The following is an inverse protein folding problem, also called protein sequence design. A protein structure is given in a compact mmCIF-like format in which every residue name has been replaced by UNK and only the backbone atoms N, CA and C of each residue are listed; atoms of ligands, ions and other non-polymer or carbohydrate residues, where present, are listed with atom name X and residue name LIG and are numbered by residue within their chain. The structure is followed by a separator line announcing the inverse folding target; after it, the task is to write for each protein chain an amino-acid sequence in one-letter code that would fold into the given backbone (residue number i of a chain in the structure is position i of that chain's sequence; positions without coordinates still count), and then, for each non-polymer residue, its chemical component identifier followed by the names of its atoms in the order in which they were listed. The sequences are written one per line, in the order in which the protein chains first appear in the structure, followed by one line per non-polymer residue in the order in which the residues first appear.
data_IF_784095680915
#
_entry.id   IF_784095680915
#
_cell.length_a   1.000
_cell.length_b   1.000
_cell.length_c   1.000
_cell.angle_alpha   90.00
_cell.angle_beta   90.00
_cell.angle_gamma   90.00
#
_symmetry.space_group_name_H-M   'P 1'
#
loop_
_entity.id
_entity.type
_entity.pdbx_description
1 polymer ?
#
# COMPACT_ATOMS: atom_id res chain seq x y z
N UNK A 1 58.38 8.19 -43.59
CA UNK A 1 57.55 6.74 -42.59
C UNK A 1 57.87 7.23 -41.20
N UNK A 2 56.10 7.85 -40.73
CA UNK A 2 56.42 8.04 -39.32
C UNK A 2 54.88 8.07 -38.90
N UNK A 3 54.27 7.79 -39.60
CA UNK A 3 52.51 8.07 -39.29
C UNK A 3 51.85 6.75 -38.69
N UNK A 4 52.73 5.99 -38.03
CA UNK A 4 51.75 4.67 -37.62
C UNK A 4 51.83 4.55 -36.21
N UNK A 5 52.14 5.60 -35.18
CA UNK A 5 52.84 5.60 -34.04
C UNK A 5 51.42 5.91 -33.10
N UNK A 6 51.05 7.05 -33.71
CA UNK A 6 49.56 7.97 -32.90
C UNK A 6 47.82 7.48 -32.86
N UNK A 7 48.41 6.27 -34.06
CA UNK A 7 47.08 6.02 -33.45
C UNK A 7 46.33 4.92 -32.82
N UNK A 8 47.00 4.24 -32.12
CA UNK A 8 47.38 3.41 -30.90
C UNK A 8 46.85 3.85 -29.42
N UNK A 9 47.59 5.34 -28.99
CA UNK A 9 47.42 6.23 -27.65
C UNK A 9 45.88 6.41 -27.72
N UNK A 10 45.39 7.40 -28.79
CA UNK A 10 44.10 7.61 -28.99
C UNK A 10 43.21 6.51 -28.84
N UNK A 11 43.11 5.70 -29.07
CA UNK A 11 42.43 3.94 -29.15
C UNK A 11 42.49 3.76 -27.47
N UNK A 12 43.64 4.07 -26.82
CA UNK A 12 43.70 3.26 -25.67
C UNK A 12 42.66 4.36 -24.68
N UNK A 13 43.38 5.97 -24.85
CA UNK A 13 42.62 6.58 -24.32
C UNK A 13 41.03 6.91 -24.21
N UNK A 14 40.85 6.38 -25.43
CA UNK A 14 39.34 6.20 -25.80
C UNK A 14 38.21 4.88 -24.98
N UNK A 15 39.19 3.92 -25.28
CA UNK A 15 38.62 2.74 -24.30
C UNK A 15 38.63 3.27 -23.09
N UNK A 16 39.56 3.48 -22.14
CA UNK A 16 40.06 3.91 -20.54
C UNK A 16 38.71 5.23 -20.16
N UNK A 17 38.29 5.64 -21.21
CA UNK A 17 37.85 7.07 -20.73
C UNK A 17 36.27 6.03 -21.12
N UNK A 18 35.66 5.75 -21.94
CA UNK A 18 34.52 4.59 -22.12
C UNK A 18 34.93 3.51 -20.52
N UNK A 19 35.73 3.06 -20.02
CA UNK A 19 35.84 2.10 -19.26
C UNK A 19 35.64 2.84 -17.44
N UNK A 20 35.75 3.95 -17.74
CA UNK A 20 35.66 5.05 -16.62
C UNK A 20 34.78 5.21 -16.60
N UNK A 21 33.89 5.87 -17.71
CA UNK A 21 32.36 6.26 -18.05
C UNK A 21 31.51 5.31 -18.11
N UNK A 22 31.80 4.31 -18.27
CA UNK A 22 30.87 2.65 -18.74
C UNK A 22 31.40 2.02 -16.88
N UNK A 23 32.32 1.75 -16.28
CA UNK A 23 32.37 1.41 -15.42
C UNK A 23 32.09 2.47 -14.09
N UNK A 24 31.37 3.84 -14.95
CA UNK A 24 31.45 4.61 -13.75
C UNK A 24 30.19 4.28 -12.65
N UNK A 25 30.15 4.60 -11.52
CA UNK A 25 29.15 4.59 -10.48
C UNK A 25 27.65 5.30 -11.22
N UNK A 26 28.25 6.19 -12.08
CA UNK A 26 26.70 6.50 -13.69
C UNK A 26 25.60 5.27 -13.55
N UNK A 27 26.13 4.23 -14.03
CA UNK A 27 24.96 3.28 -14.06
C UNK A 27 24.03 2.93 -12.71
N UNK A 28 24.66 2.45 -11.95
CA UNK A 28 23.83 2.35 -10.81
C UNK A 28 23.24 3.64 -9.92
N UNK A 29 24.27 4.54 -10.39
CA UNK A 29 23.64 5.99 -9.64
C UNK A 29 22.25 6.03 -10.13
N UNK A 30 22.03 6.23 -11.70
CA UNK A 30 20.78 6.54 -12.26
C UNK A 30 19.61 5.36 -12.01
N UNK A 31 19.98 4.00 -11.61
CA UNK A 31 19.07 3.08 -11.72
C UNK A 31 18.40 3.31 -9.79
N UNK A 32 19.26 4.01 -9.40
CA UNK A 32 19.01 3.85 -7.74
C UNK A 32 18.26 5.11 -7.80
N UNK A 33 18.29 6.15 -8.54
CA UNK A 33 17.61 7.50 -8.67
C UNK A 33 16.15 7.26 -9.34
N UNK A 34 16.40 6.23 -10.42
CA UNK A 34 15.20 5.49 -10.87
C UNK A 34 14.01 5.12 -9.86
N UNK A 35 15.07 4.39 -9.00
CA UNK A 35 14.38 3.02 -8.27
C UNK A 35 13.84 4.12 -6.99
N UNK A 36 13.92 5.28 -6.67
CA UNK A 36 13.85 6.31 -5.54
C UNK A 36 12.54 7.24 -5.98
N UNK A 37 12.23 7.26 -7.47
CA UNK A 37 11.58 8.21 -8.21
C UNK A 37 10.13 7.07 -8.10
N UNK A 38 10.75 5.65 -8.44
CA UNK A 38 9.13 4.88 -8.60
C UNK A 38 8.60 4.67 -7.30
N UNK A 39 9.08 5.09 -6.05
CA UNK A 39 8.69 5.39 -4.80
C UNK A 39 8.23 6.57 -4.04
N UNK A 40 8.31 7.49 -5.01
CA UNK A 40 7.81 9.25 -4.57
C UNK A 40 6.65 9.11 -4.24
N UNK A 41 5.94 8.54 -5.55
CA UNK A 41 4.33 8.42 -6.06
C UNK A 41 4.23 7.01 -6.00
N UNK A 42 2.62 6.47 -5.87
CA UNK A 42 2.00 5.45 -6.57
C UNK A 42 1.12 6.54 -7.32
N UNK A 43 0.88 6.34 -8.65
CA UNK A 43 -0.43 6.79 -9.60
C UNK A 43 -0.55 5.78 -10.35
N UNK A 44 -2.23 5.51 -10.39
CA UNK A 44 -2.66 4.25 -11.83
C UNK A 44 -4.20 4.17 -11.44
N UNK A 45 -4.39 3.46 -12.19
CA UNK A 45 -6.09 2.86 -11.95
C UNK A 45 -5.79 1.43 -11.14
N UNK A 46 -7.18 1.98 -10.23
CA UNK A 46 -7.65 0.35 -9.87
C UNK A 46 -8.68 -0.07 -10.74
N UNK A 47 -8.50 -1.80 -10.89
CA UNK A 47 -10.20 -2.31 -11.38
C UNK A 47 -10.19 -3.58 -10.46
N UNK A 48 -11.57 -3.64 -10.50
CA UNK A 48 -12.47 -4.95 -9.19
C UNK A 48 -12.65 -5.54 -10.41
N UNK A 49 -13.28 -6.70 -9.74
CA UNK A 49 -13.57 -8.10 -10.85
C UNK A 49 -15.05 -7.92 -10.34
N UNK A 50 -15.63 -6.98 -8.97
CA UNK A 50 -16.95 -6.55 -8.44
C UNK A 50 -17.10 -5.04 -7.82
N UNK A 51 -18.27 -4.77 -8.46
CA UNK A 51 -18.46 -3.29 -8.24
C UNK A 51 -18.06 -3.18 -6.39
N UNK A 52 -17.04 -2.05 -6.88
CA UNK A 52 -16.60 -1.71 -5.05
C UNK A 52 -16.73 -0.20 -5.00
N UNK A 53 -16.11 0.51 -3.61
CA UNK A 53 -16.56 1.24 -3.41
C UNK A 53 -15.37 1.77 -2.38
N UNK A 54 -14.49 3.13 -3.14
CA UNK A 54 -13.67 3.55 -1.97
C UNK A 54 -13.34 4.81 -2.54
N UNK A 55 -13.91 5.84 -1.18
CA UNK A 55 -13.57 7.22 -0.99
C UNK A 55 -12.68 7.02 0.28
N UNK A 56 -11.03 7.33 -0.07
CA UNK A 56 -10.13 7.52 0.81
C UNK A 56 -9.02 8.91 0.96
N UNK A 57 -9.22 10.03 1.72
CA UNK A 57 -8.14 10.54 1.64
C UNK A 57 -7.08 10.63 3.10
N UNK A 58 -6.12 10.64 2.98
CA UNK A 58 -5.19 11.23 4.17
C UNK A 58 -4.57 12.61 3.59
N UNK A 59 -3.88 13.24 4.63
CA UNK A 59 -3.04 14.49 4.16
C UNK A 59 -2.25 14.95 5.21
N UNK A 60 -0.97 14.81 5.43
CA UNK A 60 0.05 14.34 5.22
C UNK A 60 -0.20 13.01 6.54
N UNK A 61 -1.18 11.99 6.37
CA UNK A 61 -1.43 11.26 7.38
C UNK A 61 -2.19 11.61 8.43
N UNK A 62 -2.17 12.87 8.55
CA UNK A 62 -2.77 13.67 10.42
C UNK A 62 -4.38 13.78 10.45
N UNK A 63 -4.86 13.72 9.03
CA UNK A 63 -6.24 13.74 8.83
C UNK A 63 -6.81 12.58 7.81
N UNK A 64 -6.87 11.59 8.27
CA UNK A 64 -7.32 10.25 7.35
C UNK A 64 -8.71 10.49 7.79
N UNK A 65 -9.77 11.15 6.07
CA UNK A 65 -11.28 10.61 6.16
C UNK A 65 -11.84 9.89 4.69
N UNK A 66 -12.74 8.96 5.41
CA UNK A 66 -13.47 8.37 4.23
C UNK A 66 -12.99 6.99 4.65
N UNK A 67 -13.32 6.03 3.69
CA UNK A 67 -13.52 4.68 3.54
C UNK A 67 -13.17 3.75 2.51
N UNK A 68 -12.33 2.93 2.11
CA UNK A 68 -12.40 2.46 0.95
C UNK A 68 -11.78 0.81 1.07
N UNK A 69 -12.36 0.27 0.84
CA UNK A 69 -12.81 -1.52 0.40
C UNK A 69 -12.42 -1.56 -0.67
N UNK A 70 -11.42 -2.07 -1.46
CA UNK A 70 -11.04 -2.24 -2.74
C UNK A 70 -10.02 -3.94 -2.79
N UNK A 71 -10.34 -4.90 -3.94
CA UNK A 71 -9.63 -5.92 -4.50
C UNK A 71 -9.86 -6.08 -5.60
N UNK A 72 -8.88 -6.17 -5.87
CA UNK A 72 -8.62 -5.57 -7.66
C UNK A 72 -7.31 -5.74 -7.90
N UNK A 73 -7.21 -4.95 -9.16
CA UNK A 73 -5.76 -5.26 -10.24
C UNK A 73 -5.27 -3.58 -9.81
N UNK A 74 -3.90 -3.03 -10.19
CA UNK A 74 -3.89 -1.47 -10.53
C UNK A 74 -2.85 -2.03 -11.21
N UNK A 75 -2.88 -1.32 -12.18
CA UNK A 75 -2.34 -0.33 -13.32
C UNK A 75 -1.72 1.04 -13.09
N UNK A 76 -0.75 0.94 -12.86
CA UNK A 76 0.75 2.11 -13.41
C UNK A 76 2.33 2.20 -12.09
N UNK A 77 2.09 3.61 -11.63
CA UNK A 77 3.43 3.46 -10.91
C UNK A 77 3.09 2.80 -9.25
N UNK A 78 3.24 1.97 -8.79
CA UNK A 78 3.03 1.62 -7.71
C UNK A 78 3.59 0.44 -6.75
N UNK A 79 3.96 0.50 -5.26
CA UNK A 79 4.94 -0.51 -4.63
C UNK A 79 6.43 -0.32 -4.90
N UNK A 80 6.41 1.00 -5.40
CA UNK A 80 8.21 1.06 -6.12
C UNK A 80 8.29 0.70 -7.38
N UNK A 81 7.33 0.14 -8.31
CA UNK A 81 7.65 -0.45 -9.67
C UNK A 81 6.46 0.01 -10.34
N UNK A 82 6.75 -0.07 -11.99
CA UNK A 82 5.69 0.71 -12.69
C UNK A 82 5.26 -1.22 -13.51
N UNK A 83 3.86 -1.18 -14.02
CA UNK A 83 3.34 -2.16 -14.37
C UNK A 83 1.54 -2.55 -14.19
N UNK A 84 1.40 -3.80 -14.00
CA UNK A 84 0.09 -4.16 -13.76
C UNK A 84 0.36 -5.05 -12.40
N UNK A 85 -0.68 -5.05 -11.32
CA UNK A 85 -0.60 -6.20 -10.07
C UNK A 85 -2.03 -5.96 -9.51
N UNK A 86 -1.68 -7.23 -8.57
CA UNK A 86 -3.09 -7.27 -7.29
C UNK A 86 -2.88 -5.94 -6.47
N UNK A 87 -4.22 -5.75 -6.12
CA UNK A 87 -4.05 -5.01 -5.08
C UNK A 87 -4.78 -4.98 -4.08
N UNK A 88 -4.19 -4.89 -2.80
CA UNK A 88 -6.12 -4.87 -1.87
C UNK A 88 -5.32 -3.66 -1.00
N UNK A 89 -6.62 -2.99 -0.76
CA UNK A 89 -6.50 -2.26 0.23
C UNK A 89 -8.20 -2.00 0.86
N UNK A 90 -8.25 -1.61 2.37
CA UNK A 90 -8.55 -1.46 3.39
C UNK A 90 -8.15 -0.41 4.27
N UNK A 91 -8.99 0.72 4.14
CA UNK A 91 -8.75 1.92 4.87
C UNK A 91 -10.22 2.71 5.38
N UNK A 92 -9.30 3.14 6.14
CA UNK A 92 -10.80 3.92 7.31
C UNK A 92 -10.52 5.02 8.15
N UNK A 93 -10.71 6.26 8.09
CA UNK A 93 -10.46 7.22 8.56
C UNK A 93 -11.15 8.20 9.24
N UNK A 94 -11.27 8.86 9.95
CA UNK A 94 -12.54 9.87 10.71
C UNK A 94 -11.48 10.72 11.37
N UNK A 95 -11.19 11.76 10.90
CA UNK A 95 -10.45 13.27 11.19
C UNK A 95 -8.78 12.92 11.85
N UNK A 96 -8.97 12.38 13.07
CA UNK A 96 -7.46 12.58 14.35
C UNK A 96 -7.25 10.71 14.03
N UNK A 97 -7.69 9.77 13.78
CA UNK A 97 -7.83 8.53 13.93
C UNK A 97 -7.88 7.72 12.42
N UNK A 98 -7.40 6.63 11.84
CA UNK A 98 -7.53 6.35 11.00
C UNK A 98 -6.96 4.86 10.96
N UNK A 99 -7.01 3.94 10.12
CA UNK A 99 -6.14 2.61 9.68
C UNK A 99 -6.13 2.48 8.32
N UNK A 100 -4.93 2.11 7.64
CA UNK A 100 -4.75 1.64 6.67
C UNK A 100 -3.95 0.33 6.01
N UNK A 101 -4.60 -0.20 5.58
CA UNK A 101 -4.01 -1.49 5.11
C UNK A 101 -3.90 -1.53 3.41
N UNK A 102 -3.04 -1.94 3.24
CA UNK A 102 -2.39 -1.81 1.94
C UNK A 102 -1.39 -2.96 1.08
N UNK A 103 -1.62 -4.28 -0.02
CA UNK A 103 -0.78 -4.90 -0.62
C UNK A 103 -0.75 -4.47 -1.87
N UNK A 104 0.51 -5.02 -2.51
CA UNK A 104 0.77 -5.16 -3.58
C UNK A 104 1.67 -6.50 -4.46
N UNK A 105 1.15 -7.14 -3.42
CA UNK A 105 1.60 -8.75 -3.73
C UNK A 105 0.49 -9.65 -3.51
N UNK A 106 0.37 -10.09 -4.86
CA UNK A 106 -1.49 -11.17 -5.04
C UNK A 106 -1.81 -11.55 -3.35
N UNK A 107 -3.05 -11.01 -3.78
CA UNK A 107 -3.42 -11.35 -2.27
C UNK A 107 -4.12 -12.58 -2.32
N UNK A 108 -3.51 -13.64 -2.24
CA UNK A 108 -3.29 -14.69 -1.59
C UNK A 108 -3.79 -14.99 -0.30
N UNK A 109 -5.59 -15.23 -0.16
CA UNK A 109 -6.38 -15.05 0.92
C UNK A 109 -5.59 -15.44 2.44
N UNK A 110 -4.19 -15.54 2.69
CA UNK A 110 -3.26 -16.21 3.79
C UNK A 110 -2.36 -15.21 4.15
N UNK A 111 -1.42 -14.71 2.99
CA UNK A 111 -0.50 -14.27 3.30
C UNK A 111 -0.36 -12.66 3.68
N UNK A 112 -0.80 -12.75 5.08
CA UNK A 112 -0.75 -11.50 5.63
C UNK A 112 0.44 -10.72 6.17
N UNK A 113 1.75 -11.67 5.51
CA UNK A 113 3.11 -11.21 5.49
C UNK A 113 3.27 -9.94 4.49
N UNK A 114 2.66 -10.12 3.46
CA UNK A 114 2.69 -8.98 2.51
C UNK A 114 1.69 -7.55 2.63
N UNK A 115 0.72 -7.59 3.29
CA UNK A 115 -0.27 -6.42 3.80
C UNK A 115 0.67 -5.52 5.04
N UNK A 116 0.70 -4.09 4.43
CA UNK A 116 1.38 -3.00 5.17
C UNK A 116 0.60 -2.71 5.93
N UNK A 117 0.48 -2.82 7.14
CA UNK A 117 -0.65 -1.83 7.97
C UNK A 117 -0.45 -0.73 9.05
N UNK A 118 -0.92 0.17 8.85
CA UNK A 118 -0.36 1.77 9.22
C UNK A 118 -1.43 2.17 10.14
N UNK A 119 -1.47 2.47 11.52
CA UNK A 119 -2.34 3.78 11.54
C UNK A 119 -1.72 4.89 11.36
N UNK A 120 -2.99 6.14 10.88
CA UNK A 120 -3.35 6.94 10.56
C UNK A 120 -4.23 7.99 11.31
N UNK A 121 -4.05 9.40 11.29
CA UNK A 121 -4.54 10.30 12.25
C UNK A 121 -3.30 10.88 13.55
N UNK A 122 -3.51 11.77 13.83
CA UNK A 122 -2.89 12.34 15.22
C UNK A 122 -2.84 10.82 16.20
N UNK A 123 -3.93 10.51 16.88
CA UNK A 123 -4.19 9.53 17.55
C UNK A 123 -3.90 8.40 17.16
N UNK A 124 -3.78 7.44 16.21
CA UNK A 124 -3.12 6.81 15.54
C UNK A 124 -1.50 6.97 15.27
N UNK A 125 -1.07 7.88 14.83
CA UNK A 125 0.29 7.95 14.83
C UNK A 125 1.10 8.23 16.17
N UNK A 126 0.34 8.35 17.07
CA UNK A 126 0.65 8.25 19.09
C UNK A 126 0.68 7.34 19.50
N UNK A 127 -0.42 6.26 18.88
CA UNK A 127 -0.53 5.36 19.76
C UNK A 127 0.79 4.06 19.00
N UNK A 128 1.11 4.45 17.68
CA UNK A 128 1.74 3.73 16.58
C UNK A 128 2.94 4.02 17.14
N UNK A 129 3.35 4.94 17.38
CA UNK A 129 4.92 5.62 17.60
C UNK A 129 5.67 4.82 18.08
N UNK A 130 5.02 4.35 19.28
CA UNK A 130 6.18 2.84 20.13
C UNK A 130 6.39 1.44 19.17
N UNK A 131 5.58 1.53 17.78
CA UNK A 131 5.83 0.37 16.78
C UNK A 131 7.01 0.60 15.56
N UNK A 132 7.38 1.94 15.50
CA UNK A 132 8.68 2.52 14.76
C UNK A 132 8.22 2.14 13.38
N UNK A 133 7.23 1.74 12.49
CA UNK A 133 7.23 1.67 11.10
C UNK A 133 6.79 3.12 10.49
N UNK A 134 8.06 3.73 10.70
CA UNK A 134 8.45 5.09 10.12
C UNK A 134 8.72 4.98 8.87
N UNK A 135 8.41 3.75 8.06
CA UNK A 135 9.08 3.49 6.55
C UNK A 135 8.19 4.36 5.14
N UNK A 136 6.83 4.41 5.72
CA UNK A 136 5.39 5.07 5.24
C UNK A 136 4.97 6.49 5.63
N UNK A 137 6.10 7.14 6.50
CA UNK A 137 5.23 8.26 7.30
C UNK A 137 6.84 9.29 7.32
N UNK A 138 6.14 10.50 6.32
CA UNK A 138 4.75 10.95 6.27
C UNK A 138 4.49 10.34 4.51
N UNK A 139 3.23 9.94 4.50
CA UNK A 139 2.67 9.88 2.89
C UNK A 139 0.73 10.49 2.83
N UNK A 140 0.54 11.02 1.44
CA UNK A 140 -0.52 11.24 1.38
C UNK A 140 -1.28 10.34 -0.04
N UNK A 141 -2.03 9.67 0.81
CA UNK A 141 -3.13 8.60 0.35
C UNK A 141 -4.08 9.15 -0.51
N UNK A 142 -4.76 9.52 -1.35
CA UNK A 142 -5.81 9.58 -2.21
C UNK A 142 -6.50 8.46 -3.00
N UNK A 143 -7.30 7.85 -2.28
CA UNK A 143 -7.79 6.73 -3.38
C UNK A 143 -9.45 7.15 -3.72
N UNK A 144 -10.04 7.17 -5.10
CA UNK A 144 -11.57 7.13 -5.34
C UNK A 144 -11.88 5.89 -6.25
N UNK A 145 -12.32 4.83 -5.79
CA UNK A 145 -12.95 3.86 -6.76
C UNK A 145 -14.39 3.62 -6.71
N UNK A 146 -15.16 3.52 -7.78
CA UNK A 146 -16.60 3.90 -7.98
C UNK A 146 -17.03 2.52 -9.10
N UNK A 147 -17.49 1.47 -8.32
CA UNK A 147 -17.85 0.27 -8.81
C UNK A 147 -16.54 -0.25 -9.28
N UNK A 148 -16.41 -0.32 -10.51
CA UNK A 148 -15.52 -1.19 -11.33
C UNK A 148 -13.97 -0.78 -11.91
N UNK A 149 -14.27 0.73 -11.32
CA UNK A 149 -13.03 1.35 -11.85
C UNK A 149 -12.30 2.90 -10.81
N UNK A 150 -11.22 2.39 -10.34
CA UNK A 150 -10.87 3.99 -9.32
C UNK A 150 -9.32 4.36 -10.17
N UNK A 151 -8.99 5.66 -9.39
CA UNK A 151 -7.81 5.83 -9.17
C UNK A 151 -6.92 5.91 -8.10
N UNK A 152 -5.86 5.70 -8.02
CA UNK A 152 -5.48 5.61 -6.49
C UNK A 152 -3.62 6.82 -6.98
N UNK A 153 -3.80 7.14 -6.24
CA UNK A 153 -2.28 8.76 -5.86
C UNK A 153 -1.99 8.17 -4.69
N UNK A 154 -1.33 7.91 -4.21
CA UNK A 154 0.52 8.34 -3.33
C UNK A 154 0.94 9.44 -3.30
N UNK A 155 1.54 9.96 -2.44
CA UNK A 155 2.83 10.61 -2.60
C UNK A 155 3.53 10.42 -1.15
N UNK A 156 4.96 9.68 -1.44
CA UNK A 156 5.44 9.45 0.05
C UNK A 156 6.65 10.75 -0.05
N UNK A 157 6.68 11.79 0.84
CA UNK A 157 7.46 12.50 1.32
C UNK A 157 8.37 12.34 1.78
N UNK A 158 8.29 11.04 2.40
CA UNK A 158 9.85 11.01 2.99
C UNK A 158 10.90 10.27 1.39
N UNK A 159 10.34 9.83 0.67
CA UNK A 159 10.97 9.37 -0.37
C UNK A 159 11.22 10.49 -1.30
N UNK A 160 9.82 11.48 -1.53
CA UNK A 160 10.59 12.54 -2.35
C UNK A 160 11.89 13.21 -1.19
N UNK A 161 12.29 13.71 -0.13
CA UNK A 161 13.39 13.49 0.20
C UNK A 161 14.26 13.45 0.34
N UNK A 162 14.46 11.93 -0.12
CA UNK A 162 15.78 10.90 -0.30
C UNK A 162 16.12 10.97 -1.44
N UNK A 163 14.90 11.04 -2.87
CA UNK A 163 14.98 11.67 -3.74
C UNK A 163 15.78 12.79 -4.55
N UNK A 164 15.51 13.62 -3.86
CA UNK A 164 15.96 14.95 -3.89
C UNK A 164 17.57 15.21 -3.13
N UNK A 165 17.63 14.87 -1.83
CA UNK A 165 18.94 14.58 -1.97
C UNK A 165 19.98 14.40 -2.30
N UNK A 166 19.43 12.70 -2.57
CA UNK A 166 20.71 12.43 -2.90
C UNK A 166 20.85 12.28 -4.80
N UNK A 167 20.37 13.51 -5.32
CA UNK A 167 20.76 14.19 -5.99
C UNK A 167 22.35 14.40 -6.16
N UNK A 168 22.69 15.10 -4.58
CA UNK A 168 23.34 16.18 -3.92
C UNK A 168 24.70 14.47 -3.44
N UNK A 169 24.05 13.16 -3.66
CA UNK A 169 25.12 12.45 -2.80
C UNK A 169 24.32 11.75 -1.90
N UNK A 170 23.53 12.93 -1.00
CA UNK A 170 23.23 12.77 0.34
C UNK A 170 22.10 11.95 0.60
N UNK A 171 22.10 10.74 1.36
CA UNK A 171 20.82 9.84 1.61
C UNK A 171 20.53 10.24 3.18
N UNK A 172 19.38 10.88 3.55
CA UNK A 172 19.32 11.93 5.18
C UNK A 172 18.77 10.42 5.79
N UNK A 173 18.35 9.24 5.44
CA UNK A 173 16.99 8.74 5.15
C UNK A 173 17.56 7.24 4.92
N UNK A 174 18.37 6.96 4.79
CA UNK A 174 18.77 5.75 4.28
C UNK A 174 17.94 4.53 3.61
N UNK A 175 17.96 3.53 2.97
CA UNK A 175 17.50 2.63 2.35
C UNK A 175 16.72 2.05 3.91
N UNK A 176 15.86 2.40 3.93
CA UNK A 176 15.14 1.71 5.14
C UNK A 176 14.61 0.30 4.87
N UNK A 177 14.47 -0.69 5.29
CA UNK A 177 14.53 -2.01 5.12
C UNK A 177 15.46 -3.19 4.75
N UNK A 178 16.45 -2.73 4.44
CA UNK A 178 17.86 -3.33 4.35
C UNK A 178 18.11 -3.48 6.12
N UNK A 179 18.58 -4.40 6.75
CA UNK A 179 18.90 -4.32 8.20
C UNK A 179 20.42 -3.28 7.89
N UNK A 180 21.10 -3.02 9.91
CA UNK A 180 22.08 -2.72 9.38
C UNK A 180 23.52 -3.12 8.92
N UNK A 181 23.13 -4.81 8.46
CA UNK A 181 24.34 -5.76 8.33
C UNK A 181 23.86 -6.23 6.98
N UNK A 182 22.86 -5.82 6.37
CA UNK A 182 22.32 -5.45 4.64
C UNK A 182 23.16 -4.56 4.15
N UNK A 183 23.01 -3.25 4.81
CA UNK A 183 23.74 -1.73 4.38
C UNK A 183 25.13 -2.47 4.36
N UNK A 184 26.03 -3.02 5.48
CA UNK A 184 27.44 -3.55 5.73
C UNK A 184 27.60 -4.22 4.57
N UNK A 185 27.18 -5.25 4.19
CA UNK A 185 27.12 -6.40 3.54
C UNK A 185 26.94 -5.60 1.98
N UNK A 186 26.29 -4.54 1.52
CA UNK A 186 26.40 -3.60 0.03
C UNK A 186 27.80 -3.05 0.16
N UNK A 187 28.08 -2.20 1.58
CA UNK A 187 29.12 -1.40 1.24
C UNK A 187 30.36 -2.37 1.33
N UNK A 188 30.34 -3.56 1.48
CA UNK A 188 31.71 -4.56 1.39
C UNK A 188 31.38 -5.56 -0.03
N UNK A 189 30.25 -4.86 -1.13
CA UNK A 189 30.43 -5.55 -2.37
C UNK A 189 29.92 -7.01 -2.52
N UNK A 190 29.44 -7.45 -1.05
CA UNK A 190 28.60 -8.54 -1.70
C UNK A 190 27.12 -7.85 -2.08
N UNK A 191 26.84 -8.03 -3.26
CA UNK A 191 25.86 -7.82 -4.37
C UNK A 191 24.34 -9.06 -3.68
N UNK A 192 23.64 -8.12 -3.32
CA UNK A 192 22.26 -9.21 -3.06
C UNK A 192 21.55 -8.64 -4.55
N UNK A 193 21.46 -10.22 -4.64
CA UNK A 193 20.98 -10.91 -6.02
C UNK A 193 19.46 -10.38 -6.41
N UNK A 194 19.17 -9.35 -7.66
CA UNK A 194 18.60 -8.47 -7.33
C UNK A 194 17.19 -9.78 -7.67
N UNK A 195 15.81 -9.25 -7.31
CA UNK A 195 14.91 -10.05 -7.62
C UNK A 195 14.34 -10.11 -8.66
N UNK A 196 14.30 -11.09 -9.45
CA UNK A 196 13.36 -11.78 -10.64
C UNK A 196 11.92 -11.55 -10.26
N UNK A 197 10.78 -10.77 -10.79
CA UNK A 197 9.86 -11.11 -10.78
C UNK A 197 9.37 -12.18 -11.53
N UNK A 198 8.57 -13.38 -10.71
CA UNK A 198 7.77 -14.01 -11.13
C UNK A 198 6.69 -13.53 -12.32
N UNK A 199 6.88 -14.15 -13.44
CA UNK A 199 5.51 -13.65 -14.32
C UNK A 199 4.54 -14.65 -13.66
N UNK A 200 3.94 -14.45 -13.37
CA UNK A 200 2.39 -15.13 -13.24
C UNK A 200 2.31 -16.53 -13.62
N UNK A 201 2.55 -17.45 -13.17
CA UNK A 201 2.26 -18.95 -14.13
C UNK A 201 0.79 -18.86 -14.33
N UNK A 202 1.31 -18.85 -15.65
CA UNK A 202 -0.06 -19.44 -16.57
C UNK A 202 -0.60 -20.64 -15.72
N UNK A 203 -1.68 -20.17 -15.08
CA UNK A 203 -3.26 -21.25 -14.96
C UNK A 203 -3.23 -21.78 -16.43
N UNK A 204 -3.22 -23.23 -16.13
CA UNK A 204 -3.19 -24.09 -16.90
C UNK A 204 -5.29 -23.88 -17.55
N UNK A 205 -5.43 -23.24 -18.68
CA UNK A 205 -6.77 -22.80 -19.65
C UNK A 205 -7.52 -24.39 -19.10
N UNK A 206 -8.56 -24.17 -18.33
CA UNK A 206 -9.08 -25.33 -17.66
C UNK A 206 -10.04 -25.26 -19.44
N UNK A 207 -10.06 -26.65 -19.67
CA UNK A 207 -10.41 -27.10 -21.26
C UNK A 207 -11.96 -26.44 -21.11
N UNK A 208 -13.06 -25.91 -22.07
CA UNK A 208 -14.23 -25.34 -22.45
C UNK A 208 -15.13 -26.84 -22.10
N UNK A 209 -15.77 -26.80 -21.03
CA UNK A 209 -16.96 -27.90 -21.14
C UNK A 209 -17.82 -27.91 -22.61
N UNK A 210 -18.10 -29.10 -22.83
CA UNK A 210 -18.82 -29.17 -24.26
C UNK A 210 -20.20 -28.58 -24.15
N UNK A 211 -20.55 -27.72 -24.77
CA UNK A 211 -22.05 -26.70 -25.15
C UNK A 211 -23.09 -28.08 -24.89
N UNK A 212 -23.83 -28.41 -23.93
CA UNK A 212 -25.03 -28.78 -23.88
C UNK A 212 -26.13 -28.26 -24.80
N UNK A 213 -26.71 -28.90 -25.33
CA UNK A 213 -27.51 -28.48 -26.92
C UNK A 213 -28.72 -27.35 -26.03
N UNK A 214 -28.85 -26.04 -26.05
CA UNK A 214 -30.06 -25.29 -26.50
C UNK A 214 -31.46 -25.73 -25.63
N UNK A 215 -32.46 -25.59 -24.69
CA UNK A 215 -33.85 -25.85 -24.88
C UNK A 215 -34.47 -25.41 -25.74
N UNK A 216 -35.86 -25.74 -26.34
CA UNK A 216 -36.67 -25.38 -27.06
C UNK A 216 -37.62 -23.84 -26.73
N UNK A 217 -36.93 -23.20 -27.56
CA UNK A 217 -37.43 -21.92 -28.08
C UNK A 217 -38.93 -22.02 -26.92
N UNK A 218 -39.10 -21.02 -25.78
CA UNK A 218 -40.78 -20.76 -25.29
C UNK A 218 -41.28 -19.69 -26.17
N UNK A 219 -42.26 -19.60 -26.30
CA UNK A 219 -42.88 -18.27 -26.81
C UNK A 219 -43.29 -17.19 -25.91
N UNK A 220 -43.35 -16.18 -27.04
CA UNK A 220 -43.60 -14.76 -26.42
C UNK A 220 -44.61 -14.44 -25.50
N UNK A 221 -44.95 -14.33 -24.28
CA UNK A 221 -45.56 -14.22 -23.18
C UNK A 221 -45.81 -12.28 -23.38
N UNK A 222 -47.03 -11.31 -23.61
CA UNK A 222 -46.98 -10.16 -24.05
C UNK A 222 -46.86 -9.56 -22.63
N UNK A 223 -46.22 -8.49 -22.60
CA UNK A 223 -46.09 -7.48 -21.55
C UNK A 223 -46.91 -6.24 -21.67
N UNK A 224 -47.82 -6.11 -20.61
CA UNK A 224 -48.73 -5.08 -20.53
C UNK A 224 -47.65 -3.43 -19.81
N UNK A 225 -48.54 -2.50 -20.56
CA UNK A 225 -47.68 -1.73 -20.72
C UNK A 225 -47.81 -0.66 -18.95
N UNK A 226 -46.81 -0.64 -18.64
CA UNK A 226 -47.05 -0.12 -16.86
C UNK A 226 -46.86 1.49 -16.81
N UNK A 227 -48.30 1.81 -16.36
CA UNK A 227 -48.29 3.21 -16.31
C UNK A 227 -47.27 4.15 -15.18
N UNK A 228 -47.10 5.39 -16.05
CA UNK A 228 -46.46 6.68 -15.65
C UNK A 228 -46.93 7.14 -14.18
N UNK A 229 -46.06 7.01 -13.12
CA UNK A 229 -46.03 7.04 -12.20
C UNK A 229 -45.83 8.62 -11.24
N UNK A 230 -46.44 8.84 -11.19
CA UNK A 230 -46.55 10.66 -10.67
C UNK A 230 -45.07 10.76 -9.29
N UNK A 231 -45.02 11.98 -9.41
CA UNK A 231 -43.77 12.46 -8.98
C UNK A 231 -44.23 12.57 -7.25
N UNK A 232 -43.37 12.28 -6.30
CA UNK A 232 -43.63 12.39 -5.05
C UNK A 232 -43.64 14.08 -4.70
N UNK A 233 -44.40 14.52 -3.70
CA UNK A 233 -44.65 15.66 -3.57
C UNK A 233 -43.30 16.04 -2.35
N UNK A 234 -43.11 16.93 -1.89
CA UNK A 234 -41.45 17.01 -1.05
C UNK A 234 -41.94 17.25 0.18
N UNK A 235 -41.21 16.06 0.92
CA UNK A 235 -41.62 16.51 2.31
C UNK A 235 -41.43 17.45 3.14
N UNK A 236 -41.75 17.79 4.29
CA UNK A 236 -41.43 18.95 5.29
C UNK A 236 -40.08 18.50 5.86
N UNK A 237 -39.13 20.05 5.75
CA UNK A 237 -37.75 19.84 6.32
C UNK A 237 -38.49 20.10 7.99
N UNK A 238 -37.47 18.62 8.98
CA UNK A 238 -37.30 19.06 10.09
C UNK A 238 -36.60 20.79 10.73
N UNK A 239 -37.75 21.21 11.49
CA UNK A 239 -36.74 22.69 11.75
C UNK A 239 -36.05 21.80 13.10
N UNK A 240 -34.71 22.71 12.88
CA UNK A 240 -33.96 22.70 14.15
C UNK A 240 -33.86 22.54 15.18
N UNK A 241 -34.18 21.74 16.62
CA UNK A 241 -34.30 22.09 17.85
C UNK A 241 -32.41 22.47 18.17
N UNK A 242 -32.93 23.56 19.15
CA UNK A 242 -31.89 24.12 19.61
C UNK A 242 -31.19 23.62 20.33
N UNK A 243 -29.79 23.42 20.79
CA UNK A 243 -28.83 22.74 21.57
C UNK A 243 -28.84 23.12 23.10
N UNK A 244 -29.29 22.76 23.94
CA UNK A 244 -29.03 23.12 25.33
C UNK A 244 -27.14 23.33 25.53
N UNK A 245 -27.25 24.49 25.86
CA UNK A 245 -26.00 25.38 26.34
C UNK A 245 -25.05 23.91 27.44
N UNK A 246 -23.96 24.02 27.24
CA UNK A 246 -23.14 22.80 28.13
C UNK A 246 -22.56 23.24 29.09
N UNK A 247 -23.08 22.66 30.51
CA UNK A 247 -22.51 23.07 31.97
C UNK A 247 -20.97 22.58 31.64
N UNK A 248 -20.12 23.68 32.57
CA UNK A 248 -18.53 23.18 32.60
C UNK A 248 -18.39 22.37 33.21
N UNK A 249 -17.81 21.23 32.76
CA UNK A 249 -17.12 20.01 33.68
C UNK A 249 -15.96 20.66 34.28
N UNK A 250 -15.82 20.46 36.06
CA UNK A 250 -14.92 20.83 36.87
C UNK A 250 -13.62 19.80 36.37
N UNK A 251 -12.26 20.95 36.72
CA UNK A 251 -11.02 20.60 36.61
C UNK A 251 -10.69 19.38 36.98
N UNK A 252 -9.61 18.28 36.74
CA UNK A 252 -9.33 16.81 36.73
C UNK A 252 -8.01 17.67 37.86
N UNK A 253 -8.51 16.81 38.97
CA UNK A 253 -7.25 16.85 40.32
C UNK A 253 -6.12 15.90 40.22
N UNK A 254 -4.75 16.68 40.23
CA UNK A 254 -3.64 16.02 39.66
C UNK A 254 -3.27 14.59 40.81
N UNK A 255 -3.21 13.64 39.74
CA UNK A 255 -2.74 11.97 40.29
C UNK A 255 -1.45 12.37 40.47
N UNK A 256 -0.89 11.84 41.49
CA UNK A 256 0.57 11.29 42.31
C UNK A 256 1.08 10.39 40.96
N UNK A 257 2.35 10.74 40.69
CA UNK A 257 3.18 9.62 39.87
C UNK A 257 3.46 8.20 40.15
N UNK A 258 3.32 7.46 39.48
CA UNK A 258 3.28 5.86 39.97
C UNK A 258 5.12 5.49 40.33
N UNK A 259 4.86 4.74 41.23
CA UNK A 259 5.93 4.26 41.53
C UNK A 259 6.84 3.45 40.82
N UNK A 260 8.39 2.83 40.79
CA UNK A 260 8.87 2.56 39.46
C UNK A 260 9.01 0.75 40.09
N UNK A 261 8.44 0.22 39.88
CA UNK A 261 8.74 -1.08 40.17
C UNK A 261 10.02 -1.84 39.63
N UNK A 262 10.66 -2.80 40.43
CA UNK A 262 11.58 -3.41 39.37
C UNK A 262 10.92 -4.45 38.76
N UNK A 263 12.11 -4.51 37.96
CA UNK A 263 10.92 -6.14 36.81
C UNK A 263 11.99 -7.43 37.20
N UNK A 264 11.49 -8.72 37.22
CA UNK A 264 12.17 -9.54 37.80
C UNK A 264 12.57 -10.67 36.59
N UNK A 265 13.67 -11.38 36.94
CA UNK A 265 14.55 -11.90 35.69
C UNK A 265 13.97 -13.11 35.28
N UNK A 266 14.24 -12.87 33.99
CA UNK A 266 13.90 -13.61 32.99
C UNK A 266 13.74 -14.98 32.98
N UNK A 267 12.98 -16.06 32.95
CA UNK A 267 13.44 -17.44 32.82
C UNK A 267 13.40 -17.92 31.41
N UNK A 268 14.19 -18.58 31.01
CA UNK A 268 14.42 -19.26 29.59
C UNK A 268 12.85 -20.08 29.20
N UNK A 269 12.16 -20.28 28.67
CA UNK A 269 10.83 -20.43 27.74
C UNK A 269 11.09 -21.88 26.60
N UNK A 270 10.83 -22.57 26.84
CA UNK A 270 11.39 -24.27 26.37
C UNK A 270 10.48 -24.33 25.39
N UNK A 271 10.97 -25.13 23.85
CA UNK A 271 10.50 -25.01 22.63
C UNK A 271 8.95 -26.22 22.70
N UNK A 272 8.14 -25.96 22.97
CA UNK A 272 7.07 -27.10 22.69
C UNK A 272 6.87 -27.04 21.78
N UNK A 273 6.83 -28.13 20.62
CA UNK A 273 6.13 -28.52 19.34
C UNK A 273 4.71 -29.01 19.11
N UNK A 274 4.32 -28.02 19.12
CA UNK A 274 2.54 -28.26 19.01
C UNK A 274 2.54 -29.01 17.32
N UNK A 275 1.75 -29.77 17.07
CA UNK A 275 0.79 -30.52 15.75
C UNK A 275 0.09 -29.88 15.32
N UNK A 276 0.09 -29.92 14.10
CA UNK A 276 -0.08 -29.25 12.73
C UNK A 276 -1.94 -29.81 12.56
N UNK A 277 -2.90 -29.69 12.98
CA UNK A 277 -4.23 -30.15 12.33
C UNK A 277 -4.88 -28.98 11.51
N UNK A 278 -4.83 -29.92 10.48
CA UNK A 278 -5.56 -29.59 9.05
C UNK A 278 -7.06 -29.23 9.13
N UNK A 279 -7.22 -28.11 8.58
CA UNK A 279 -8.74 -27.82 8.93
C UNK A 279 -9.41 -26.95 7.42
N UNK A 280 -10.23 -27.90 6.39
CA UNK A 280 -11.18 -27.71 5.16
C UNK A 280 -11.34 -26.12 5.38
N UNK A 281 -11.40 -25.84 4.45
CA UNK A 281 -11.64 -24.58 3.56
C UNK A 281 -13.01 -24.11 3.96
N UNK A 282 -13.66 -23.71 5.17
CA UNK A 282 -14.92 -22.86 5.08
C UNK A 282 -14.88 -21.44 4.64
N UNK A 283 -15.90 -21.34 3.61
CA UNK A 283 -15.84 -20.11 2.78
C UNK A 283 -15.94 -18.69 3.75
N UNK A 284 -15.53 -17.44 3.13
CA UNK A 284 -14.91 -16.21 3.93
C UNK A 284 -16.53 -15.78 4.55
N UNK A 285 -16.35 -15.73 5.98
CA UNK A 285 -17.54 -15.28 6.52
C UNK A 285 -17.50 -14.02 6.94
N UNK A 286 -17.97 -12.81 6.77
CA UNK A 286 -17.74 -11.55 7.12
C UNK A 286 -17.79 -11.31 8.62
N UNK A 287 -16.62 -11.34 8.82
CA UNK A 287 -16.11 -10.69 10.35
C UNK A 287 -15.92 -9.33 11.00
N UNK A 288 -16.87 -8.35 10.14
CA UNK A 288 -16.98 -7.04 10.70
C UNK A 288 -17.97 -6.72 10.85
N UNK A 289 -17.88 -5.94 12.25
CA UNK A 289 -19.44 -5.07 12.72
C UNK A 289 -19.11 -4.34 12.87
N UNK A 290 -20.48 -3.46 12.98
CA UNK A 290 -19.88 -2.05 13.00
C UNK A 290 -19.82 -1.63 14.52
N UNK A 291 -19.68 -2.46 15.25
CA UNK A 291 -19.33 -2.82 16.94
C UNK A 291 -17.44 -2.57 17.15
N UNK A 292 -17.04 -3.04 16.11
CA UNK A 292 -15.44 -3.18 16.17
C UNK A 292 -15.33 -1.39 15.62
N UNK A 293 -15.78 -0.43 15.41
CA UNK A 293 -15.68 0.83 14.98
C UNK A 293 -16.20 1.82 16.07
N UNK A 294 -16.67 1.70 17.09
CA UNK A 294 -16.59 2.14 18.03
C UNK A 294 -15.80 1.94 19.68
N UNK A 295 -15.12 2.65 20.03
CA UNK A 295 -13.53 2.17 21.27
C UNK A 295 -14.48 1.91 22.53
#
# INVERSE_FOLDING_TARGET
MRSRCVRGEAVAILVVCLAVLGGAPGCTYLSRRWSDATQMMDLGLTFSKKPQFGLYANCPMVTPIGYSKVDGYFVGMGGGKLGAGEHHQNNAGVLFWGREENSWKGAGAGDRATVQKNSAGVVGIARDAKEGRANYRPACIHYLHLGFVGVMWNLNYYKMADFFCGWFGWVPFGERGESEATRVAKADGKGVTPFTPGLPAEEPVAAKPAAAAPPPAASPTTTPSAAVAAKPAPQPQPQPKTAPVAARLPEPAERPAPAVAKAPPTTARDARKEPSESAAAAGPKSRFRLEDLVP
#
